data_IF_196745551064
#
_entry.id   IF_196745551064
#
_cell.length_a   1.000
_cell.length_b   1.000
_cell.length_c   1.000
_cell.angle_alpha   90.00
_cell.angle_beta   90.00
_cell.angle_gamma   90.00
#
_symmetry.space_group_name_H-M   'P 1'
#
loop_
_entity.id
_entity.type
_entity.pdbx_description
1 polymer ?
#
# COMPACT_ATOMS: atom_id res chain seq x y z
N UNK A 1 -10.39 -10.04 -0.65
CA UNK A 1 -9.83 -8.58 -0.45
C UNK A 1 -9.92 -8.79 1.56
N UNK A 2 -8.42 -9.12 1.71
CA UNK A 2 -9.01 -9.64 3.25
C UNK A 2 -7.98 -8.51 4.28
N UNK A 3 -8.68 -6.93 3.73
CA UNK A 3 -8.73 -5.69 4.60
C UNK A 3 -9.91 -5.35 5.10
N UNK A 4 -9.66 -4.67 6.46
CA UNK A 4 -11.05 -4.33 6.97
C UNK A 4 -11.32 -2.50 7.09
N UNK A 5 -11.84 -2.05 5.89
CA UNK A 5 -12.15 -0.76 5.68
C UNK A 5 -13.24 -0.24 6.76
N UNK A 6 -12.98 0.32 7.45
CA UNK A 6 -14.14 0.95 8.16
C UNK A 6 -14.06 2.37 8.19
N UNK A 7 -15.40 3.30 8.47
CA UNK A 7 -15.74 4.37 8.81
C UNK A 7 -14.33 5.58 9.65
N UNK A 8 -13.21 5.37 10.33
CA UNK A 8 -12.33 5.89 10.72
C UNK A 8 -11.39 5.89 9.77
N UNK A 9 -11.05 4.87 8.99
CA UNK A 9 -9.73 4.26 8.17
C UNK A 9 -10.67 5.48 7.19
N UNK A 10 -11.50 5.39 6.30
CA UNK A 10 -12.18 6.50 5.98
C UNK A 10 -11.92 7.73 5.85
N UNK A 11 -12.60 8.08 6.92
CA UNK A 11 -12.24 9.50 7.96
C UNK A 11 -11.10 10.09 7.96
N UNK A 12 -9.72 8.98 7.98
CA UNK A 12 -7.98 9.47 8.19
C UNK A 12 -7.63 9.63 6.71
N UNK A 13 -8.63 8.96 5.67
CA UNK A 13 -7.98 8.76 4.18
C UNK A 13 -8.47 10.26 4.00
N UNK A 14 -9.48 10.37 3.86
CA UNK A 14 -10.34 12.19 3.90
C UNK A 14 -9.29 13.17 4.27
N UNK A 15 -8.53 12.99 5.10
CA UNK A 15 -8.28 13.71 6.13
C UNK A 15 -6.84 14.20 5.76
N UNK A 16 -6.53 13.26 5.17
CA UNK A 16 -4.52 13.07 4.47
C UNK A 16 -4.94 13.22 3.39
N UNK A 17 -5.93 13.17 2.26
CA UNK A 17 -5.55 13.49 0.70
C UNK A 17 -6.09 15.08 0.61
N UNK A 18 -5.52 16.14 0.12
CA UNK A 18 -5.99 17.43 0.03
C UNK A 18 -5.43 17.70 -1.78
N UNK A 19 -6.96 18.06 -2.48
CA UNK A 19 -6.97 18.03 -3.86
C UNK A 19 -5.36 19.41 -4.12
N UNK A 20 -4.86 18.96 -5.26
CA UNK A 20 -3.85 19.72 -5.45
C UNK A 20 -2.84 19.64 -5.01
N UNK A 21 -3.24 19.55 -3.57
CA UNK A 21 -1.64 19.48 -2.70
C UNK A 21 -1.21 18.19 -1.66
N UNK A 22 -1.83 17.33 -1.56
CA UNK A 22 -1.23 15.74 -1.27
C UNK A 22 -2.02 15.21 -1.65
N UNK A 23 -1.48 13.43 -2.22
CA UNK A 23 -1.74 12.40 -2.03
C UNK A 23 -1.20 11.56 -0.44
N UNK A 24 -2.08 11.00 0.01
CA UNK A 24 -2.10 10.31 0.55
C UNK A 24 -1.81 8.61 0.63
N UNK A 25 -0.43 7.90 1.02
CA UNK A 25 -0.72 6.43 0.93
C UNK A 25 -0.09 5.60 2.57
N UNK A 26 -1.09 5.40 2.96
CA UNK A 26 -1.69 4.58 4.65
C UNK A 26 -0.44 3.14 4.46
N UNK A 27 0.10 2.87 5.51
CA UNK A 27 0.69 2.06 5.84
C UNK A 27 0.15 1.55 6.96
N UNK A 28 -0.76 0.06 6.46
CA UNK A 28 -1.25 -0.92 7.15
C UNK A 28 -0.81 -1.50 8.09
N UNK A 29 -1.59 -1.90 9.35
CA UNK A 29 -0.99 -3.24 10.34
C UNK A 29 -1.62 -4.55 9.50
N UNK A 30 -0.55 -5.09 9.24
CA UNK A 30 -0.56 -6.63 8.82
C UNK A 30 -0.72 -7.71 10.06
N UNK A 31 -1.19 -8.28 10.15
CA UNK A 31 -1.26 -9.75 10.62
C UNK A 31 -0.01 -10.53 10.18
N UNK A 32 0.79 -11.52 11.60
CA UNK A 32 1.33 -12.57 11.39
C UNK A 32 0.31 -13.75 10.26
N UNK A 33 1.18 -14.83 9.55
CA UNK A 33 0.57 -15.82 10.01
C UNK A 33 0.24 -16.79 11.16
N UNK A 34 -1.38 -16.99 10.89
CA UNK A 34 -1.73 -17.27 12.22
C UNK A 34 -1.55 -18.78 12.64
N UNK A 35 -0.85 -19.58 11.35
CA UNK A 35 -0.28 -21.19 11.96
C UNK A 35 1.18 -20.95 12.51
N UNK A 36 1.52 -19.71 12.30
CA UNK A 36 2.99 -19.69 13.06
C UNK A 36 2.74 -18.51 14.28
N UNK A 37 1.65 -17.84 14.50
CA UNK A 37 1.98 -16.93 15.66
C UNK A 37 0.91 -17.41 17.08
N UNK A 38 0.21 -18.26 16.35
CA UNK A 38 -0.65 -18.71 17.23
C UNK A 38 -0.61 -20.63 17.63
N UNK A 39 0.32 -20.72 16.73
CA UNK A 39 1.04 -22.32 17.26
C UNK A 39 -0.14 -23.20 16.51
N UNK A 40 -0.65 -23.39 15.87
CA UNK A 40 -1.99 -23.65 15.41
C UNK A 40 -3.45 -23.63 16.61
N UNK A 41 -3.34 -22.86 17.69
CA UNK A 41 -4.22 -22.16 18.46
C UNK A 41 -5.65 -21.27 17.79
N UNK A 42 -6.65 -21.53 18.10
CA UNK A 42 -7.71 -20.34 17.23
C UNK A 42 -7.15 -19.06 17.33
N UNK A 43 -7.44 -18.70 16.78
CA UNK A 43 -6.44 -16.98 16.13
C UNK A 43 -7.83 -15.95 17.04
N UNK A 44 -7.56 -14.99 17.69
CA UNK A 44 -8.69 -14.43 18.66
C UNK A 44 -9.63 -13.71 18.14
N UNK A 45 -10.75 -13.16 18.28
CA UNK A 45 -12.41 -12.26 17.65
C UNK A 45 -11.21 -11.01 17.21
N UNK A 46 -10.50 -10.54 17.83
CA UNK A 46 -9.98 -9.40 17.84
C UNK A 46 -8.27 -9.37 18.16
N UNK A 47 -7.98 -8.90 16.87
CA UNK A 47 -6.39 -8.64 16.98
C UNK A 47 -5.94 -6.85 17.48
N UNK A 48 -5.39 -7.00 18.58
CA UNK A 48 -5.04 -6.15 18.82
C UNK A 48 -3.47 -5.61 18.45
N UNK A 49 -3.29 -4.21 18.24
CA UNK A 49 -1.95 -3.69 17.36
C UNK A 49 -0.84 -3.69 18.50
N UNK A 50 -0.38 -4.95 18.84
CA UNK A 50 0.44 -5.63 19.45
C UNK A 50 1.38 -6.10 18.69
N UNK A 51 2.58 -6.22 18.81
CA UNK A 51 3.72 -6.87 18.29
C UNK A 51 4.06 -8.41 18.03
N UNK A 52 3.17 -9.16 18.72
CA UNK A 52 3.17 -10.56 18.86
C UNK A 52 2.01 -11.23 17.80
N UNK A 53 0.92 -9.99 17.41
CA UNK A 53 0.63 -10.48 16.39
C UNK A 53 0.36 -9.93 15.03
N UNK A 54 1.37 -9.02 14.65
CA UNK A 54 1.14 -8.72 13.57
C UNK A 54 2.33 -7.10 13.57
N UNK A 55 2.81 -6.42 12.14
CA UNK A 55 3.29 -5.33 12.29
C UNK A 55 2.96 -4.35 11.60
N UNK A 56 3.61 -3.27 11.35
CA UNK A 56 3.14 -2.25 9.85
C UNK A 56 4.30 -2.58 8.99
N UNK A 57 3.29 -3.45 7.67
CA UNK A 57 4.10 -3.39 6.62
C UNK A 57 4.55 -2.52 5.73
N UNK A 58 5.32 -1.58 6.35
CA UNK A 58 6.26 -0.66 5.39
C UNK A 58 6.41 -0.82 4.13
N UNK A 59 6.66 -1.91 3.63
CA UNK A 59 6.93 -2.25 1.93
C UNK A 59 5.92 -2.66 1.20
N UNK A 60 4.29 -2.33 1.66
CA UNK A 60 3.18 -2.16 0.99
C UNK A 60 3.02 -0.51 0.70
N UNK A 61 2.65 -0.79 -0.93
CA UNK A 61 2.17 0.29 -1.29
C UNK A 61 0.54 0.58 -2.15
N UNK A 62 0.21 -0.65 -1.52
CA UNK A 62 -1.65 -1.13 -2.47
C UNK A 62 -2.46 -0.34 -2.19
N UNK A 63 -2.42 0.24 -1.27
CA UNK A 63 -3.03 1.24 -0.76
C UNK A 63 -2.75 3.06 -0.47
N UNK A 64 -4.11 3.80 -0.99
CA UNK A 64 -3.96 4.99 -1.33
C UNK A 64 -5.01 5.85 -1.86
N UNK A 65 -5.10 6.84 -1.19
CA UNK A 65 -6.09 8.02 -1.09
C UNK A 65 -5.26 9.35 -1.96
N UNK A 66 -6.41 9.64 -2.96
CA UNK A 66 -5.55 11.06 -3.78
C UNK A 66 -7.21 11.52 -4.31
N UNK A 67 -7.33 12.01 -4.70
CA UNK A 67 -8.54 13.35 -5.18
C UNK A 67 -8.27 12.48 -7.15
N UNK A 68 -9.51 12.41 -7.76
CA UNK A 68 -9.41 11.85 -8.60
C UNK A 68 -8.72 12.80 -10.29
N UNK A 69 -9.02 14.24 -9.48
CA UNK A 69 -8.11 15.11 -10.12
C UNK A 69 -6.76 15.08 -10.01
N UNK A 70 -6.38 14.57 -9.04
CA UNK A 70 -4.80 15.01 -9.26
C UNK A 70 -3.91 13.41 -9.88
N UNK A 71 -5.25 12.02 -9.71
CA UNK A 71 -4.43 11.15 -10.65
C UNK A 71 -4.90 11.76 -11.67
N UNK A 72 -5.66 12.42 -12.60
CA UNK A 72 -6.06 12.67 -14.08
C UNK A 72 -4.70 13.24 -14.35
N UNK A 73 -4.37 14.05 -13.66
CA UNK A 73 -3.27 15.37 -14.14
C UNK A 73 -2.15 14.39 -14.08
N UNK A 74 -1.61 13.72 -13.21
CA UNK A 74 -0.66 13.41 -12.63
C UNK A 74 -0.24 11.97 -14.32
N UNK A 75 -1.37 11.74 -13.98
CA UNK A 75 -1.57 10.49 -15.26
C UNK A 75 -1.28 11.35 -17.36
N UNK A 76 -1.78 12.05 -17.24
CA UNK A 76 -1.51 13.23 -18.07
C UNK A 76 0.00 13.28 -18.25
N UNK A 77 0.28 13.87 -17.57
CA UNK A 77 1.93 14.20 -17.25
C UNK A 77 2.70 13.18 -17.74
N UNK A 78 2.53 11.95 -17.26
CA UNK A 78 3.41 10.46 -17.58
C UNK A 78 2.90 9.97 -18.65
N UNK A 79 1.95 10.19 -19.82
CA UNK A 79 1.80 10.16 -20.69
C UNK A 79 2.74 10.48 -21.74
N UNK A 80 2.70 12.17 -21.51
CA UNK A 80 3.75 12.71 -21.96
C UNK A 80 5.16 12.41 -22.57
N UNK A 81 5.57 11.63 -21.26
CA UNK A 81 6.86 11.35 -21.12
C UNK A 81 6.82 10.09 -21.78
N UNK A 82 5.80 9.17 -21.52
CA UNK A 82 5.67 7.58 -22.36
C UNK A 82 5.95 7.41 -23.60
N UNK A 83 5.65 8.35 -24.34
CA UNK A 83 5.67 8.52 -25.58
C UNK A 83 7.50 8.42 -26.37
N UNK A 84 8.12 8.42 -25.23
CA UNK A 84 9.22 8.28 -25.76
C UNK A 84 9.90 6.90 -25.58
N UNK A 85 9.35 6.66 -24.08
CA UNK A 85 9.56 4.98 -24.00
C UNK A 85 8.26 4.62 -23.30
N UNK A 86 8.00 3.02 -24.12
CA UNK A 86 7.28 2.53 -24.18
C UNK A 86 7.10 1.51 -22.62
N UNK A 87 8.30 1.38 -22.55
CA UNK A 87 8.43 0.11 -21.19
C UNK A 87 8.38 1.12 -20.08
N UNK A 88 8.14 2.37 -20.01
CA UNK A 88 7.91 2.62 -18.72
C UNK A 88 6.50 2.98 -18.22
N UNK A 89 5.55 2.52 -18.85
CA UNK A 89 4.00 1.95 -18.75
C UNK A 89 4.19 0.43 -17.85
N UNK A 90 5.08 -0.01 -18.07
CA UNK A 90 5.18 -1.27 -17.56
C UNK A 90 5.65 -1.96 -16.17
N UNK A 91 6.38 -0.62 -15.80
CA UNK A 91 7.50 -0.42 -14.80
C UNK A 91 7.45 -0.01 -13.56
N UNK A 92 6.08 1.20 -13.85
CA UNK A 92 5.91 2.17 -12.55
C UNK A 92 4.41 1.56 -11.99
N UNK A 93 4.47 1.76 -10.14
CA UNK A 93 3.29 1.47 -9.55
C UNK A 93 2.87 3.16 -9.61
N UNK A 94 1.80 2.73 -8.70
CA UNK A 94 0.89 4.03 -8.52
C UNK A 94 1.67 4.89 -7.68
N UNK A 95 2.29 4.63 -6.73
CA UNK A 95 2.95 5.59 -5.73
C UNK A 95 4.15 6.25 -6.45
N UNK A 96 5.00 5.70 -7.52
CA UNK A 96 5.87 5.82 -8.24
C UNK A 96 5.75 7.29 -9.33
N UNK A 97 4.13 6.72 -9.88
CA UNK A 97 3.99 7.69 -10.47
C UNK A 97 3.19 8.78 -10.01
N UNK A 98 3.01 8.85 -8.86
CA UNK A 98 2.72 10.03 -8.30
C UNK A 98 4.16 10.85 -8.03
N UNK A 99 4.92 10.34 -7.30
CA UNK A 99 6.53 10.50 -6.83
C UNK A 99 6.96 11.13 -7.84
N UNK A 100 6.99 10.97 -9.21
CA UNK A 100 7.57 11.30 -10.30
C UNK A 100 7.02 12.08 -10.92
N UNK A 101 5.87 12.53 -11.21
CA UNK A 101 5.27 12.90 -12.02
C UNK A 101 3.94 14.41 -11.80
N UNK A 102 3.59 13.93 -10.23
CA UNK A 102 2.68 14.75 -9.62
C UNK A 102 3.00 16.23 -9.41
N UNK A 103 4.10 16.51 -8.93
CA UNK A 103 4.39 17.61 -8.03
C UNK A 103 3.82 18.15 -7.00
N UNK A 104 3.17 16.89 -6.17
CA UNK A 104 1.86 16.63 -4.87
C UNK A 104 3.19 16.05 -3.73
N UNK A 105 2.44 16.47 -2.79
CA UNK A 105 3.29 15.95 -1.45
C UNK A 105 2.73 14.53 -1.40
N UNK A 106 3.43 13.51 -1.40
CA UNK A 106 3.71 12.20 -1.07
C UNK A 106 3.16 11.95 -0.07
N UNK A 107 2.49 11.83 0.89
CA UNK A 107 2.26 11.79 2.04
C UNK A 107 2.31 10.27 2.65
N UNK A 108 3.23 9.62 3.53
CA UNK A 108 3.17 7.70 4.08
C UNK A 108 3.33 7.93 5.31
N UNK A 109 2.51 7.65 6.06
CA UNK A 109 2.60 7.03 7.39
C UNK A 109 1.15 6.19 7.96
N UNK A 110 1.61 5.35 8.84
CA UNK A 110 0.87 4.13 9.83
C UNK A 110 -0.23 4.71 10.11
N UNK A 111 -1.14 3.99 9.54
CA UNK A 111 -2.87 4.10 10.18
C UNK A 111 -3.59 3.05 10.80
N UNK A 112 -3.72 3.04 12.03
CA UNK A 112 -3.76 2.39 12.69
C UNK A 112 -5.20 1.60 12.62
N UNK A 113 -5.94 1.94 12.13
CA UNK A 113 -7.34 1.66 11.90
C UNK A 113 -7.53 0.93 10.52
N UNK A 114 -6.73 0.54 9.67
CA UNK A 114 -6.93 0.17 8.36
C UNK A 114 -5.28 -1.06 8.88
N UNK A 115 -6.52 -2.24 8.58
CA UNK A 115 -6.02 -3.72 9.30
C UNK A 115 -6.14 -4.81 8.08
N UNK A 116 -4.68 -5.60 7.92
CA UNK A 116 -5.02 -6.47 6.96
C UNK A 116 -4.90 -7.96 7.47
N UNK A 117 -5.53 -8.85 7.23
CA UNK A 117 -5.25 -10.27 7.65
C UNK A 117 -4.27 -10.79 7.01
N UNK A 118 -3.53 -11.88 7.87
CA UNK A 118 -2.18 -12.66 6.76
C UNK A 118 -2.83 -12.59 5.36
N UNK A 119 -2.01 -12.77 4.43
CA UNK A 119 -2.26 -12.82 2.82
C UNK A 119 -0.80 -13.31 2.35
N UNK A 120 -0.43 -14.45 2.25
CA UNK A 120 0.43 -14.76 1.18
C UNK A 120 -0.15 -14.20 -0.04
N UNK A 121 1.39 -13.26 -0.58
CA UNK A 121 1.24 -12.20 -2.12
C UNK A 121 1.57 -12.99 -2.72
N UNK A 122 1.31 -13.46 -3.75
CA UNK A 122 2.18 -14.17 -5.05
C UNK A 122 3.10 -12.86 -5.90
N UNK A 123 4.33 -12.60 -5.36
CA UNK A 123 5.02 -12.15 -6.45
C UNK A 123 5.32 -12.48 -7.71
N UNK A 124 4.68 -11.37 -8.57
CA UNK A 124 4.58 -11.11 -10.02
C UNK A 124 6.49 -11.22 -10.57
N UNK A 125 7.10 -12.21 -10.66
CA UNK A 125 8.57 -11.96 -11.25
C UNK A 125 8.68 -11.24 -12.89
N UNK A 126 7.33 -10.77 -13.75
CA UNK A 126 7.63 -10.10 -14.48
C UNK A 126 7.26 -8.45 -14.06
N UNK A 127 6.89 -8.14 -12.93
CA UNK A 127 7.33 -7.06 -12.52
C UNK A 127 8.85 -6.77 -12.41
N UNK A 128 8.89 -5.17 -12.10
CA UNK A 128 10.99 -4.29 -12.05
C UNK A 128 11.16 -4.88 -10.99
N UNK A 129 12.00 -4.85 -11.02
CA UNK A 129 13.38 -5.80 -9.82
C UNK A 129 12.97 -5.09 -8.33
N UNK A 130 12.61 -4.51 -8.14
CA UNK A 130 12.42 -3.39 -6.93
C UNK A 130 10.49 -3.83 -6.20
N UNK A 131 10.25 -3.84 -7.38
CA UNK A 131 8.38 -4.45 -7.07
C UNK A 131 8.20 -5.04 -6.53
N UNK A 132 9.25 -6.47 -7.24
CA UNK A 132 9.44 -7.97 -6.92
C UNK A 132 9.84 -8.54 -5.51
N UNK A 133 10.98 -7.48 -5.28
CA UNK A 133 11.74 -7.51 -4.39
C UNK A 133 10.81 -7.41 -2.64
N UNK A 134 10.36 -5.99 -2.99
CA UNK A 134 9.66 -5.08 -2.05
C UNK A 134 8.52 -6.08 -1.39
N UNK A 135 7.80 -6.81 -2.69
CA UNK A 135 6.54 -8.12 -2.54
C UNK A 135 6.92 -9.16 -1.48
N UNK A 136 8.35 -10.21 -2.09
CA UNK A 136 9.12 -10.97 -1.50
C UNK A 136 8.94 -10.58 0.18
N UNK A 137 9.69 -9.05 0.38
CA UNK A 137 10.40 -9.07 1.48
C UNK A 137 9.08 -8.86 2.55
N UNK A 138 7.71 -8.37 1.72
CA UNK A 138 6.95 -7.92 2.97
C UNK A 138 6.48 -9.57 2.91
N UNK A 139 6.14 -10.54 2.31
CA UNK A 139 5.35 -11.94 2.68
C UNK A 139 6.48 -12.75 4.20
N UNK A 140 7.83 -12.14 3.71
CA UNK A 140 9.35 -12.47 4.43
C UNK A 140 8.72 -12.23 5.93
N UNK A 141 8.37 -11.22 6.12
CA UNK A 141 8.08 -10.53 7.54
C UNK A 141 6.32 -10.55 8.08
N UNK A 142 5.73 -11.13 6.77
CA UNK A 142 4.75 -11.79 7.70
C UNK A 142 4.56 -13.03 7.98
N UNK A 143 5.84 -13.47 7.94
CA UNK A 143 5.49 -15.10 8.69
C UNK A 143 5.86 -15.31 9.88
#
# INVERSE_FOLDING_TARGET
>A
INMNINAEFLNRCRMNSINNWQVFFPIHFQEYNSDVAYHNQPRPATVDLVKDAGHFDRRSFDEACFYNSDYMSTRSRMVEDVQENEDLLESLDIYEMFVKYSGLHVFRAVEPALHQQYRYRSCNPKLSEDLYHRSTLSNMEGL
#
